data_IF_969365062030
#
_entry.id   IF_969365062030
#
_cell.length_a   1.000
_cell.length_b   1.000
_cell.length_c   1.000
_cell.angle_alpha   90.00
_cell.angle_beta   90.00
_cell.angle_gamma   90.00
#
_symmetry.space_group_name_H-M   'P 1'
#
loop_
_entity.id
_entity.type
_entity.pdbx_description
1 polymer ?
#
# COMPACT_ATOMS: atom_id res chain seq x y z
N UNK A 1 -2.96 -1.46 -9.59
CA UNK A 1 -3.60 -0.92 -9.16
C UNK A 1 -5.38 -1.94 -9.25
N UNK A 2 -5.67 -2.19 -10.85
CA UNK A 2 -7.25 -2.47 -11.00
C UNK A 2 -7.82 -3.27 -9.60
N UNK A 3 -6.59 -4.28 -9.73
CA UNK A 3 -7.05 -5.60 -8.42
C UNK A 3 -7.73 -4.74 -7.28
N UNK A 4 -7.09 -3.78 -6.64
CA UNK A 4 -7.26 -3.64 -5.36
C UNK A 4 -8.76 -2.66 -5.91
N UNK A 5 -9.10 -1.89 -7.05
CA UNK A 5 -10.36 -1.54 -7.07
C UNK A 5 -11.49 -2.81 -7.05
N UNK A 6 -11.31 -3.39 -7.93
CA UNK A 6 -12.21 -4.65 -7.62
C UNK A 6 -12.42 -5.19 -6.50
N UNK A 7 -11.52 -5.69 -5.83
CA UNK A 7 -11.47 -5.69 -4.56
C UNK A 7 -12.21 -5.35 -3.18
N UNK A 8 -11.86 -4.08 -3.71
CA UNK A 8 -12.67 -3.19 -2.90
C UNK A 8 -14.06 -3.11 -2.95
N UNK A 9 -14.26 -2.58 -4.24
CA UNK A 9 -15.91 -2.89 -4.91
C UNK A 9 -16.66 -4.08 -4.53
N UNK A 10 -16.04 -5.16 -4.17
CA UNK A 10 -16.58 -6.32 -3.63
C UNK A 10 -17.03 -6.31 -2.45
N UNK A 11 -15.89 -6.09 -1.66
CA UNK A 11 -15.87 -5.66 -0.08
C UNK A 11 -17.25 -4.53 -0.08
N UNK A 12 -17.16 -3.70 -0.81
CA UNK A 12 -18.58 -2.62 -0.78
C UNK A 12 -20.10 -3.18 -1.07
N UNK A 13 -19.55 -3.75 -2.04
CA UNK A 13 -21.35 -4.45 -2.56
C UNK A 13 -21.80 -5.25 -1.41
N UNK A 14 -21.13 -6.42 -1.08
CA UNK A 14 -20.95 -7.18 0.71
C UNK A 14 -21.39 -6.84 1.26
N UNK A 15 -20.52 -5.38 2.02
CA UNK A 15 -21.15 -4.94 3.24
C UNK A 15 -22.48 -4.50 2.80
N UNK A 16 -22.58 -3.36 1.69
CA UNK A 16 -24.15 -2.63 1.25
C UNK A 16 -25.03 -3.99 1.42
N UNK A 17 -24.80 -5.56 0.91
CA UNK A 17 -25.75 -6.55 0.97
C UNK A 17 -26.25 -7.30 2.42
N UNK A 18 -24.75 -7.07 2.95
CA UNK A 18 -25.25 -7.18 4.60
C UNK A 18 -25.91 -6.50 5.49
N UNK A 19 -25.67 -5.48 5.00
CA UNK A 19 -26.59 -4.07 5.95
C UNK A 19 -27.67 -4.07 5.37
N UNK A 20 -28.23 -4.26 4.06
CA UNK A 20 -29.36 -3.80 3.54
C UNK A 20 -30.80 -5.75 3.95
N UNK A 21 -30.22 -6.57 3.99
CA UNK A 21 -30.39 -8.14 4.20
C UNK A 21 -30.72 -8.19 5.98
N UNK A 22 -29.52 -7.43 6.69
CA UNK A 22 -29.18 -7.23 7.92
C UNK A 22 -30.63 -6.89 8.55
N UNK A 23 -30.54 -5.71 8.16
CA UNK A 23 -31.84 -4.67 8.49
C UNK A 23 -33.56 -5.26 8.52
N UNK A 24 -33.78 -6.09 7.50
CA UNK A 24 -34.67 -7.02 7.04
C UNK A 24 -34.92 -8.32 8.19
N UNK A 25 -33.58 -8.75 8.22
CA UNK A 25 -33.62 -10.47 9.71
C UNK A 25 -33.82 -9.63 10.76
N UNK A 26 -33.40 -8.52 11.35
CA UNK A 26 -33.73 -7.98 12.66
C UNK A 26 -34.52 -7.30 12.70
N UNK A 27 -35.51 -6.67 11.43
CA UNK A 27 -37.13 -5.87 11.83
C UNK A 27 -37.57 -7.82 11.65
N UNK A 28 -37.43 -8.79 11.33
CA UNK A 28 -38.31 -9.76 11.45
C UNK A 28 -37.89 -10.27 12.55
N UNK A 29 -37.00 -10.38 13.16
CA UNK A 29 -36.42 -10.87 14.98
C UNK A 29 -37.69 -9.76 15.95
N UNK A 30 -37.42 -8.78 15.69
CA UNK A 30 -37.73 -7.85 16.55
C UNK A 30 -39.49 -7.73 16.17
N UNK A 31 -40.25 -7.79 15.30
CA UNK A 31 -41.38 -8.03 15.23
C UNK A 31 -41.79 -9.35 15.78
N UNK A 32 -41.36 -10.72 15.39
CA UNK A 32 -41.48 -11.78 16.08
C UNK A 32 -41.62 -11.99 17.50
N UNK A 33 -40.29 -11.18 18.23
CA UNK A 33 -40.22 -11.15 19.76
C UNK A 33 -41.08 -10.03 20.33
N UNK A 34 -41.18 -8.79 19.43
CA UNK A 34 -42.31 -7.74 20.31
C UNK A 34 -43.70 -7.66 20.25
N UNK A 35 -44.17 -8.36 18.95
CA UNK A 35 -45.56 -8.44 18.66
C UNK A 35 -45.76 -9.80 18.18
N UNK A 36 -45.22 -10.76 17.35
CA UNK A 36 -46.16 -11.59 16.83
C UNK A 36 -46.54 -13.03 18.07
N UNK A 37 -45.24 -12.97 18.80
CA UNK A 37 -45.36 -14.17 20.11
C UNK A 37 -46.15 -13.96 21.28
N UNK A 38 -46.13 -12.69 22.12
CA UNK A 38 -47.08 -11.93 22.72
C UNK A 38 -48.45 -12.20 22.35
N UNK A 39 -49.33 -11.72 21.00
CA UNK A 39 -50.09 -11.88 20.45
C UNK A 39 -50.57 -13.33 20.43
N UNK A 40 -49.70 -14.34 20.51
CA UNK A 40 -50.00 -15.85 20.16
C UNK A 40 -50.36 -15.96 21.88
N UNK A 41 -49.79 -15.59 22.91
CA UNK A 41 -49.94 -15.96 24.08
C UNK A 41 -51.33 -14.95 24.48
N UNK A 42 -51.20 -13.84 24.02
CA UNK A 42 -52.80 -13.16 24.09
C UNK A 42 -53.62 -13.98 23.76
N UNK A 43 -53.73 -14.27 22.39
CA UNK A 43 -55.08 -14.80 21.89
C UNK A 43 -55.33 -16.29 22.79
N UNK A 44 -54.56 -16.96 23.34
CA UNK A 44 -54.58 -17.89 24.14
C UNK A 44 -55.02 -17.91 25.53
N UNK A 45 -54.56 -16.56 26.06
CA UNK A 45 -55.26 -16.19 27.33
C UNK A 45 -57.03 -15.82 26.89
N UNK A 46 -56.44 -15.56 25.87
CA UNK A 46 -58.12 -14.77 25.82
C UNK A 46 -59.24 -16.27 25.55
N UNK A 47 -58.89 -17.11 24.90
CA UNK A 47 -59.92 -18.25 25.16
C UNK A 47 -59.79 -19.06 26.37
N UNK A 48 -58.79 -19.02 27.30
CA UNK A 48 -58.96 -19.21 28.67
C UNK A 48 -60.41 -18.07 28.99
N UNK A 49 -60.46 -16.69 29.06
CA UNK A 49 -61.34 -15.55 29.74
C UNK A 49 -62.36 -16.24 29.16
N UNK A 50 -62.72 -16.82 27.96
CA UNK A 50 -64.01 -17.29 27.22
C UNK A 50 -64.24 -18.47 28.61
N UNK A 51 -63.87 -19.00 28.68
CA UNK A 51 -64.10 -20.55 29.59
C UNK A 51 -64.61 -20.28 31.05
N UNK A 52 -63.35 -18.88 31.18
CA UNK A 52 -63.39 -18.62 32.57
C UNK A 52 -65.11 -17.96 32.63
N UNK A 53 -65.53 -17.37 31.40
CA UNK A 53 -66.81 -16.60 31.88
C UNK A 53 -68.10 -17.79 31.21
N UNK A 54 -67.53 -18.57 30.67
CA UNK A 54 -68.87 -19.87 30.46
C UNK A 54 -68.76 -20.02 32.10
N UNK A 55 -67.76 -20.56 32.88
CA UNK A 55 -68.16 -21.51 34.03
C UNK A 55 -68.76 -20.08 35.39
N UNK A 56 -68.03 -18.78 35.11
CA UNK A 56 -69.00 -17.94 35.82
C UNK A 56 -70.73 -17.94 35.71
N UNK A 57 -71.11 -17.87 34.31
CA UNK A 57 -72.59 -17.46 34.48
C UNK A 57 -73.34 -19.26 34.98
N UNK A 58 -72.38 -20.65 34.57
CA UNK A 58 -72.82 -21.68 34.63
C UNK A 58 -73.26 -21.74 36.53
N UNK A 59 -72.09 -21.33 37.17
CA UNK A 59 -71.74 -20.70 38.29
C UNK A 59 -73.09 -20.28 39.18
N UNK A 60 -73.64 -19.20 38.11
CA UNK A 60 -74.48 -18.10 38.58
C UNK A 60 -75.85 -19.22 38.68
N UNK A 61 -76.15 -19.62 37.41
CA UNK A 61 -77.17 -20.43 37.41
C UNK A 61 -77.14 -21.95 38.37
N UNK A 62 -76.43 -22.32 39.34
CA UNK A 62 -75.91 -23.09 39.78
C UNK A 62 -76.30 -22.33 41.71
N UNK A 63 -75.77 -21.67 41.59
CA UNK A 63 -75.52 -21.33 43.13
C UNK A 63 -76.66 -19.82 43.45
N UNK A 64 -77.19 -19.39 42.71
CA UNK A 64 -77.79 -17.98 42.63
C UNK A 64 -76.90 -16.99 42.97
N UNK A 65 -75.57 -16.77 43.46
CA UNK A 65 -74.68 -16.03 43.85
C UNK A 65 -74.56 -14.87 43.34
N UNK A 66 -75.33 -13.54 43.34
CA UNK A 66 -75.37 -12.80 42.46
C UNK A 66 -74.08 -11.89 42.62
N UNK A 67 -73.53 -11.90 44.18
CA UNK A 67 -72.87 -11.08 44.82
C UNK A 67 -70.92 -11.33 44.19
N UNK A 68 -70.87 -12.64 44.77
CA UNK A 68 -69.54 -13.51 43.98
C UNK A 68 -69.63 -13.24 42.29
N UNK A 69 -70.94 -13.70 41.86
CA UNK A 69 -70.62 -13.47 40.34
C UNK A 69 -70.43 -11.74 40.05
N UNK A 70 -70.71 -10.88 40.34
CA UNK A 70 -70.54 -9.42 39.76
C UNK A 70 -69.03 -9.03 40.05
N UNK A 71 -68.29 -9.26 41.18
CA UNK A 71 -67.07 -8.88 41.49
C UNK A 71 -66.28 -9.97 40.32
N UNK A 72 -66.07 -11.56 40.14
CA UNK A 72 -65.54 -12.21 39.23
C UNK A 72 -65.92 -11.71 38.25
N UNK A 73 -67.32 -11.74 37.86
CA UNK A 73 -67.57 -11.63 35.94
C UNK A 73 -67.02 -9.70 35.69
N UNK A 74 -67.06 -8.76 36.37
CA UNK A 74 -66.10 -7.38 36.10
C UNK A 74 -64.85 -7.53 36.44
N UNK A 75 -64.05 -8.66 37.10
CA UNK A 75 -62.41 -8.67 36.12
C UNK A 75 -62.35 -8.99 35.40
N UNK A 76 -62.90 -10.44 34.81
CA UNK A 76 -63.08 -11.24 33.91
C UNK A 76 -63.05 -9.82 32.35
N UNK A 77 -64.60 -9.16 32.71
CA UNK A 77 -64.43 -8.61 31.64
C UNK A 77 -63.65 -7.99 31.45
N UNK A 78 -63.15 -7.03 32.22
CA UNK A 78 -61.84 -6.09 32.29
C UNK A 78 -60.42 -6.96 31.63
N UNK A 79 -60.21 -8.11 31.66
CA UNK A 79 -58.84 -8.88 31.31
C UNK A 79 -59.21 -9.11 29.97
N UNK A 80 -60.27 -9.73 29.23
CA UNK A 80 -61.14 -10.05 28.03
C UNK A 80 -60.80 -8.73 27.42
N UNK A 81 -61.30 -7.38 27.45
CA UNK A 81 -60.99 -6.07 27.22
C UNK A 81 -59.18 -5.81 27.07
N UNK A 82 -58.78 -6.13 27.59
CA UNK A 82 -57.14 -5.79 27.78
C UNK A 82 -56.64 -6.73 26.80
N UNK A 83 -56.79 -7.62 26.67
CA UNK A 83 -56.47 -8.87 25.83
C UNK A 83 -57.00 -8.34 24.42
N UNK A 84 -57.80 -7.94 23.76
CA UNK A 84 -58.86 -7.87 22.84
C UNK A 84 -58.14 -6.36 22.22
N UNK A 85 -57.92 -5.64 23.03
CA UNK A 85 -56.83 -4.31 22.59
C UNK A 85 -55.54 -4.42 22.23
N UNK A 86 -54.99 -5.86 23.15
CA UNK A 86 -53.62 -6.09 22.59
C UNK A 86 -53.54 -6.41 20.71
N UNK A 87 -54.65 -7.62 20.86
CA UNK A 87 -54.45 -8.22 19.95
C UNK A 87 -55.20 -7.37 18.45
N UNK A 88 -55.94 -6.23 18.73
CA UNK A 88 -55.85 -4.91 17.83
C UNK A 88 -54.78 -4.49 16.98
N UNK A 89 -53.47 -4.42 17.40
CA UNK A 89 -52.55 -4.02 16.96
C UNK A 89 -51.47 -4.44 16.32
N UNK A 90 -52.41 -6.17 16.08
CA UNK A 90 -51.63 -7.12 14.93
C UNK A 90 -52.50 -6.83 13.16
N UNK A 91 -51.32 -6.91 12.29
CA UNK A 91 -52.34 -6.58 10.95
C UNK A 91 -53.31 -7.44 10.56
N UNK A 92 -53.15 -8.46 11.11
CA UNK A 92 -53.85 -10.10 10.63
C UNK A 92 -54.92 -9.81 11.54
N UNK A 93 -55.33 -9.07 12.41
CA UNK A 93 -56.53 -8.84 12.99
C UNK A 93 -57.70 -8.24 12.28
N UNK A 94 -57.25 -7.07 11.57
CA UNK A 94 -57.80 -6.75 10.36
C UNK A 94 -58.52 -7.23 9.72
N UNK A 95 -58.07 -8.59 9.50
CA UNK A 95 -59.16 -9.34 8.72
C UNK A 95 -60.45 -10.45 9.04
N UNK A 96 -60.07 -10.08 10.60
CA UNK A 96 -60.76 -10.96 11.62
C UNK A 96 -61.51 -9.51 12.49
N UNK A 97 -61.26 -8.22 12.24
CA UNK A 97 -62.04 -7.08 13.31
C UNK A 97 -63.49 -7.10 13.09
N UNK A 98 -64.38 -7.34 12.04
CA UNK A 98 -65.87 -7.06 11.76
C UNK A 98 -66.48 -8.37 12.46
N UNK A 99 -65.47 -9.50 12.38
CA UNK A 99 -66.43 -11.27 12.77
C UNK A 99 -66.26 -11.42 14.22
N UNK A 100 -65.37 -10.38 14.72
CA UNK A 100 -64.94 -10.34 16.58
C UNK A 100 -65.94 -9.80 16.98
N UNK A 101 -65.96 -8.65 16.42
CA UNK A 101 -67.04 -7.68 17.17
C UNK A 101 -68.25 -7.76 17.18
N UNK A 102 -68.65 -8.31 15.81
CA UNK A 102 -69.70 -9.22 16.07
C UNK A 102 -70.24 -10.00 16.70
N UNK A 103 -69.00 -11.17 16.86
CA UNK A 103 -69.53 -12.00 17.80
C UNK A 103 -69.56 -11.64 19.33
N UNK A 104 -68.48 -10.61 19.56
CA UNK A 104 -68.28 -10.02 21.01
C UNK A 104 -69.54 -9.37 21.43
N UNK A 105 -70.33 -8.09 20.42
CA UNK A 105 -72.04 -7.71 20.90
C UNK A 105 -72.50 -8.89 21.01
N UNK A 106 -73.12 -10.27 20.06
CA UNK A 106 -73.78 -10.90 20.13
C UNK A 106 -73.29 -11.40 21.50
N UNK A 107 -72.22 -12.05 22.45
CA UNK A 107 -71.89 -12.65 23.72
C UNK A 107 -72.54 -11.31 24.85
N UNK A 108 -72.31 -10.25 24.60
CA UNK A 108 -72.34 -9.46 25.50
C UNK A 108 -73.78 -9.03 25.86
N UNK A 109 -74.72 -9.55 25.01
CA UNK A 109 -76.19 -9.13 24.80
C UNK A 109 -76.40 -10.66 25.74
N UNK A 110 -76.14 -11.59 25.22
CA UNK A 110 -76.62 -13.14 25.62
C UNK A 110 -75.95 -12.77 27.17
N UNK A 111 -75.10 -12.58 27.65
CA UNK A 111 -74.74 -12.56 29.22
C UNK A 111 -75.50 -11.60 29.37
N UNK A 112 -76.13 -10.24 29.43
CA UNK A 112 -76.58 -9.60 29.83
C UNK A 112 -78.46 -10.18 30.11
N UNK A 113 -78.58 -10.79 29.27
CA UNK A 113 -79.80 -11.30 28.87
C UNK A 113 -80.20 -12.32 29.99
N UNK A 114 -79.46 -13.16 29.72
CA UNK A 114 -78.78 -14.27 31.20
C UNK A 114 -79.10 -13.47 32.98
N UNK A 115 -78.31 -12.69 33.07
CA UNK A 115 -78.22 -11.97 33.96
C UNK A 115 -79.16 -11.20 34.53
N UNK A 116 -80.15 -10.84 33.64
CA UNK A 116 -81.54 -10.40 33.58
C UNK A 116 -82.27 -11.18 34.13
N UNK A 117 -82.52 -12.17 33.68
CA UNK A 117 -83.09 -13.33 33.79
C UNK A 117 -83.03 -13.86 35.41
N UNK A 118 -82.01 -14.45 35.69
CA UNK A 118 -81.71 -14.55 36.94
C UNK A 118 -81.78 -13.81 38.25
N UNK A 119 -82.39 -12.59 37.62
CA UNK A 119 -82.56 -11.16 39.12
C UNK A 119 -84.19 -11.41 38.80
N UNK A 120 -84.90 -12.04 38.47
CA UNK A 120 -86.16 -12.23 38.47
C UNK A 120 -86.63 -12.63 39.91
N UNK A 121 -87.71 -12.21 40.35
CA UNK A 121 -88.53 -12.36 41.84
C UNK A 121 -88.55 -13.68 41.66
N UNK A 122 -89.13 -14.55 40.36
CA UNK A 122 -89.65 -15.89 39.83
C UNK A 122 -88.17 -15.98 38.34
N UNK A 123 -87.36 -16.82 38.81
CA UNK A 123 -86.56 -17.35 37.80
C UNK A 123 -87.51 -18.00 36.90
N UNK A 124 -86.90 -17.99 35.82
CA UNK A 124 -87.50 -18.81 34.34
C UNK A 124 -86.30 -19.28 33.76
N UNK A 125 -86.27 -20.54 34.51
CA UNK A 125 -85.15 -21.39 34.72
C UNK A 125 -85.09 -22.04 32.83
N UNK A 126 -86.00 -22.61 32.10
CA UNK A 126 -85.97 -22.81 30.87
C UNK A 126 -85.34 -21.82 29.47
N UNK A 127 -85.47 -20.35 30.16
CA UNK A 127 -84.95 -19.09 29.45
C UNK A 127 -83.44 -19.02 30.06
N UNK A 128 -83.16 -18.95 30.78
CA UNK A 128 -82.22 -18.99 31.52
C UNK A 128 -81.01 -19.98 30.89
N UNK A 129 -81.58 -21.39 30.69
CA UNK A 129 -81.02 -22.70 30.18
C UNK A 129 -80.57 -22.54 28.80
N UNK A 130 -81.62 -21.32 28.13
CA UNK A 130 -81.76 -21.37 26.46
C UNK A 130 -80.60 -20.23 26.74
N UNK A 131 -80.27 -19.24 27.27
CA UNK A 131 -79.40 -17.89 27.25
C UNK A 131 -77.81 -18.45 27.26
N UNK A 132 -77.74 -19.65 28.15
CA UNK A 132 -76.41 -19.99 28.36
C UNK A 132 -76.00 -20.95 27.26
N UNK A 133 -77.00 -21.72 26.85
CA UNK A 133 -76.44 -22.64 25.65
C UNK A 133 -76.32 -21.77 24.24
N UNK A 134 -76.95 -20.53 24.35
CA UNK A 134 -76.56 -20.07 23.24
C UNK A 134 -75.21 -18.98 23.37
N UNK A 135 -75.22 -18.40 24.99
CA UNK A 135 -73.59 -17.78 25.13
C UNK A 135 -72.47 -18.98 24.76
N UNK A 136 -72.64 -20.02 25.10
CA UNK A 136 -71.99 -21.03 24.79
C UNK A 136 -71.67 -21.38 23.34
N UNK A 137 -72.53 -21.65 22.83
CA UNK A 137 -72.69 -21.60 21.29
C UNK A 137 -71.39 -20.43 20.57
N UNK A 138 -72.22 -18.98 21.07
CA UNK A 138 -71.24 -17.64 21.01
C UNK A 138 -69.38 -17.98 21.16
N UNK A 139 -69.63 -18.24 22.17
CA UNK A 139 -67.88 -18.45 23.14
C UNK A 139 -67.36 -19.44 22.35
N UNK A 140 -67.97 -20.66 21.22
CA UNK A 140 -67.34 -21.62 20.82
C UNK A 140 -66.82 -20.83 19.22
N UNK A 141 -67.67 -20.13 18.83
CA UNK A 141 -67.50 -19.21 17.57
C UNK A 141 -66.46 -18.20 17.35
N UNK A 142 -66.31 -17.75 18.96
CA UNK A 142 -65.43 -16.89 19.19
C UNK A 142 -64.39 -17.77 19.08
N UNK A 143 -63.98 -18.69 20.09
CA UNK A 143 -63.06 -19.73 19.99
C UNK A 143 -62.28 -20.41 18.40
N UNK A 144 -63.33 -20.10 17.73
CA UNK A 144 -63.08 -20.69 16.65
C UNK A 144 -62.19 -19.62 15.38
N UNK A 145 -62.64 -17.99 15.70
CA UNK A 145 -62.56 -17.03 15.30
C UNK A 145 -61.09 -16.95 15.30
N UNK A 146 -60.38 -16.72 16.92
CA UNK A 146 -59.51 -16.98 17.55
C UNK A 146 -58.28 -17.80 17.14
N UNK A 147 -58.68 -18.85 17.15
CA UNK A 147 -57.93 -19.84 16.15
C UNK A 147 -57.39 -19.82 14.85
N UNK A 148 -58.63 -19.15 14.20
CA UNK A 148 -58.37 -18.66 12.71
C UNK A 148 -57.33 -17.41 12.36
N UNK A 149 -57.34 -16.40 13.33
CA UNK A 149 -56.78 -15.53 13.53
C UNK A 149 -54.78 -16.60 14.01
N UNK A 150 -55.20 -16.91 14.97
CA UNK A 150 -53.92 -17.69 15.30
C UNK A 150 -53.38 -18.41 14.47
N UNK A 151 -53.61 -19.30 13.62
CA UNK A 151 -53.19 -19.86 12.32
C UNK A 151 -52.79 -18.90 11.58
N UNK A 152 -53.48 -17.54 10.82
CA UNK A 152 -53.17 -16.92 10.05
C UNK A 152 -51.54 -15.82 10.64
N UNK A 153 -51.72 -15.72 11.61
CA UNK A 153 -50.46 -14.86 12.68
C UNK A 153 -49.34 -16.18 12.61
N UNK A 154 -49.86 -16.77 12.75
CA UNK A 154 -48.39 -18.38 12.76
C UNK A 154 -48.33 -18.75 11.40
N UNK A 155 -48.79 -18.85 10.63
CA UNK A 155 -48.69 -19.10 8.92
C UNK A 155 -47.63 -17.95 8.43
N UNK A 156 -47.77 -16.32 8.31
CA UNK A 156 -47.34 -15.30 8.03
C UNK A 156 -45.66 -15.23 9.06
N UNK A 157 -45.83 -15.49 10.24
CA UNK A 157 -44.92 -15.57 10.99
C UNK A 157 -44.01 -16.69 10.58
N UNK A 158 -44.28 -17.86 10.36
CA UNK A 158 -43.07 -19.14 9.96
C UNK A 158 -42.46 -18.61 8.84
N UNK A 159 -43.57 -17.85 7.62
CA UNK A 159 -42.82 -17.43 6.03
C UNK A 159 -42.08 -16.66 6.11
N UNK A 160 -42.09 -15.90 7.35
CA UNK A 160 -41.19 -14.40 7.48
C UNK A 160 -40.08 -15.26 7.99
N UNK A 161 -39.98 -15.79 8.81
CA UNK A 161 -38.94 -16.43 9.85
C UNK A 161 -38.28 -17.48 8.51
N UNK A 162 -38.28 -17.93 7.67
CA UNK A 162 -38.30 -19.33 6.70
C UNK A 162 -37.54 -18.25 6.25
N UNK A 163 -37.70 -17.09 5.16
CA UNK A 163 -37.31 -15.90 4.40
C UNK A 163 -36.05 -15.02 5.11
N UNK A 164 -36.43 -14.95 6.32
CA UNK A 164 -35.04 -14.50 7.08
C UNK A 164 -34.09 -15.59 7.43
N UNK A 165 -34.12 -17.11 7.73
CA UNK A 165 -33.48 -17.90 7.36
C UNK A 165 -32.69 -18.13 5.84
N UNK A 166 -33.40 -18.10 4.69
CA UNK A 166 -32.75 -17.97 3.10
C UNK A 166 -31.88 -17.04 3.27
N UNK A 167 -32.17 -15.38 3.76
CA UNK A 167 -31.06 -14.31 3.49
C UNK A 167 -30.27 -14.50 4.39
N UNK A 168 -30.26 -15.12 5.84
CA UNK A 168 -29.10 -15.89 6.42
C UNK A 168 -28.06 -16.34 5.72
N UNK A 169 -28.82 -17.55 5.24
CA UNK A 169 -27.70 -18.14 4.45
C UNK A 169 -27.21 -17.86 3.15
N UNK A 170 -27.80 -16.91 2.71
CA UNK A 170 -27.30 -16.12 1.21
C UNK A 170 -26.49 -15.23 1.70
N UNK A 171 -26.11 -14.88 2.96
CA UNK A 171 -25.40 -13.95 3.14
C UNK A 171 -23.79 -14.49 3.62
N UNK A 172 -24.39 -15.77 4.23
CA UNK A 172 -22.98 -17.09 4.35
C UNK A 172 -22.16 -17.18 3.28
N UNK A 173 -23.17 -17.72 2.31
CA UNK A 173 -22.74 -18.32 1.20
C UNK A 173 -22.20 -17.29 0.47
N UNK A 174 -22.72 -15.81 0.10
CA UNK A 174 -22.23 -15.02 -0.57
C UNK A 174 -20.61 -14.35 0.52
N UNK A 175 -20.47 -14.50 1.42
CA UNK A 175 -19.35 -14.45 2.48
C UNK A 175 -18.14 -15.03 2.39
N UNK A 176 -18.77 -16.70 2.12
CA UNK A 176 -17.64 -17.74 1.88
C UNK A 176 -17.27 -17.55 0.39
N UNK A 177 -17.94 -16.98 -0.55
CA UNK A 177 -17.56 -16.99 -1.93
C UNK A 177 -16.56 -15.42 -2.21
N UNK A 178 -17.17 -14.65 -1.27
CA UNK A 178 -15.67 -13.36 -1.11
C UNK A 178 -14.64 -13.54 -0.32
N UNK A 179 -14.73 -14.51 0.47
CA UNK A 179 -13.43 -15.20 1.29
C UNK A 179 -12.60 -15.90 0.37
N UNK A 180 -12.54 -16.88 -0.45
CA UNK A 180 -12.24 -17.87 -1.41
C UNK A 180 -12.08 -16.92 -2.48
N UNK A 181 -12.56 -15.79 -2.87
CA UNK A 181 -12.28 -14.78 -4.06
C UNK A 181 -10.65 -13.99 -3.31
N UNK A 182 -11.17 -13.22 -1.89
CA UNK A 182 -9.98 -12.49 -1.57
C UNK A 182 -8.93 -13.55 -1.17
N UNK A 183 -8.78 -14.56 -1.12
CA UNK A 183 -7.76 -16.04 -0.96
C UNK A 183 -6.92 -16.25 -1.84
N UNK A 184 -7.83 -16.24 -3.23
CA UNK A 184 -7.14 -16.33 -4.93
C UNK A 184 -6.74 -15.32 -5.10
N UNK A 185 -7.03 -14.00 -5.09
CA UNK A 185 -6.79 -12.70 -5.19
C UNK A 185 -5.07 -12.43 -4.22
N UNK A 186 -5.03 -13.12 -3.18
CA UNK A 186 -3.83 -12.70 -2.49
C UNK A 186 -2.79 -13.78 -3.10
N UNK A 187 -3.08 -14.99 -3.19
CA UNK A 187 -2.07 -15.95 -3.75
C UNK A 187 -1.78 -15.60 -5.32
N UNK A 188 -2.59 -15.15 -6.10
CA UNK A 188 -2.50 -14.45 -7.49
C UNK A 188 -1.16 -12.84 -7.73
N UNK A 189 -1.41 -12.07 -6.53
CA UNK A 189 -0.90 -11.15 -6.25
C UNK A 189 0.54 -11.48 -5.70
N UNK A 190 0.54 -12.90 -5.05
CA UNK A 190 1.92 -12.90 -4.54
C UNK A 190 2.80 -14.02 -5.51
N UNK A 191 2.24 -14.70 -6.29
CA UNK A 191 2.77 -15.02 -7.94
C UNK A 191 2.99 -14.47 -8.45
N UNK A 192 2.17 -12.96 -8.81
CA UNK A 192 2.62 -12.03 -9.79
C UNK A 192 3.73 -11.24 -9.39
N UNK A 193 3.70 -10.88 -8.05
CA UNK A 193 5.07 -9.95 -7.52
C UNK A 193 6.38 -10.84 -7.09
N UNK A 194 6.14 -12.03 -7.11
CA UNK A 194 7.64 -12.72 -7.34
C UNK A 194 8.05 -13.19 -8.54
N UNK A 195 7.32 -13.47 -9.32
CA UNK A 195 7.52 -13.69 -10.98
C UNK A 195 7.93 -11.89 -11.85
N UNK A 196 7.18 -11.01 -11.31
CA UNK A 196 7.88 -9.60 -12.07
C UNK A 196 8.36 -8.90 -11.73
N UNK A 197 8.53 -9.37 -10.00
CA UNK A 197 9.33 -8.19 -9.24
C UNK A 197 10.80 -8.55 -8.58
N UNK A 198 10.39 -9.81 -8.02
CA UNK A 198 11.54 -10.67 -7.31
C UNK A 198 12.88 -11.19 -8.13
N UNK A 199 12.11 -12.35 -9.34
CA UNK A 199 13.12 -13.05 -10.09
C UNK A 199 13.93 -11.84 -11.08
N UNK A 200 12.89 -11.05 -11.91
CA UNK A 200 14.30 -9.80 -12.07
C UNK A 200 15.14 -9.34 -11.33
N UNK A 201 14.65 -8.52 -10.00
CA UNK A 201 15.36 -8.15 -9.09
C UNK A 201 16.66 -8.87 -8.87
N UNK A 202 16.67 -9.93 -8.82
CA UNK A 202 17.63 -11.22 -8.25
C UNK A 202 18.45 -11.38 -9.33
N UNK A 203 17.88 -11.82 -10.56
CA UNK A 203 18.59 -11.60 -11.58
C UNK A 203 19.83 -10.52 -11.96
N UNK A 204 19.16 -9.49 -12.08
CA UNK A 204 19.78 -8.13 -12.33
C UNK A 204 20.64 -7.89 -11.23
N UNK A 205 20.55 -8.27 -9.62
CA UNK A 205 21.57 -8.41 -8.28
C UNK A 205 22.79 -9.47 -9.11
N UNK A 206 22.78 -10.69 -9.33
CA UNK A 206 23.02 -11.85 -9.57
C UNK A 206 24.18 -11.43 -10.41
N UNK A 207 23.91 -10.55 -12.05
CA UNK A 207 24.55 -10.15 -12.89
C UNK A 207 25.46 -8.91 -12.65
N UNK A 208 25.14 -8.16 -11.50
CA UNK A 208 26.28 -6.87 -10.61
C UNK A 208 26.95 -7.50 -10.16
N UNK A 209 26.48 -8.95 -9.71
CA UNK A 209 27.75 -9.50 -8.68
C UNK A 209 28.59 -9.75 -9.64
N UNK A 210 28.33 -10.46 -10.79
CA UNK A 210 29.10 -10.92 -11.57
C UNK A 210 29.49 -10.18 -12.72
N UNK A 211 29.60 -8.94 -12.61
CA UNK A 211 30.52 -7.87 -13.33
C UNK A 211 31.17 -7.62 -12.42
N UNK A 212 31.04 -7.41 -10.98
CA UNK A 212 31.86 -7.21 -10.22
C UNK A 212 33.18 -7.74 -9.47
N UNK A 213 32.59 -9.62 -9.86
CA UNK A 213 33.73 -10.22 -9.76
C UNK A 213 34.90 -10.72 -11.16
N UNK A 214 33.87 -10.62 -11.87
CA UNK A 214 34.82 -10.98 -13.39
C UNK A 214 35.91 -9.51 -13.62
N UNK A 215 35.34 -8.29 -13.30
CA UNK A 215 35.83 -7.15 -13.27
C UNK A 215 35.62 -7.25 -14.71
N UNK A 216 34.47 -6.92 -15.87
CA UNK A 216 34.53 -7.19 -16.62
C UNK A 216 33.16 -6.00 -17.80
N UNK A 217 34.23 -4.51 -18.23
CA UNK A 217 33.00 -3.60 -18.19
C UNK A 217 32.55 -3.62 -19.69
N UNK A 218 32.81 -4.52 -20.31
CA UNK A 218 32.45 -4.70 -21.66
C UNK A 218 31.15 -5.33 -21.92
N UNK A 219 30.76 -6.35 -20.10
CA UNK A 219 29.66 -6.72 -19.88
C UNK A 219 28.35 -6.08 -20.15
N UNK A 220 27.40 -6.35 -20.27
CA UNK A 220 26.35 -5.64 -20.36
C UNK A 220 24.89 -6.56 -19.77
N UNK A 221 24.61 -6.21 -18.43
CA UNK A 221 23.31 -6.76 -18.09
C UNK A 221 22.46 -6.68 -18.80
N UNK A 222 21.88 -8.61 -18.67
CA UNK A 222 20.74 -8.73 -20.30
C UNK A 222 19.30 -8.28 -19.38
N UNK A 223 18.20 -7.55 -20.52
CA UNK A 223 17.11 -6.93 -20.52
C UNK A 223 16.16 -8.22 -19.75
N UNK A 224 15.22 -7.71 -18.90
CA UNK A 224 14.56 -8.74 -18.50
C UNK A 224 13.11 -8.71 -18.19
N UNK A 225 12.84 -7.06 -18.45
CA UNK A 225 11.29 -6.47 -18.24
C UNK A 225 11.44 -5.48 -19.03
N UNK A 226 9.69 -4.89 -19.36
CA UNK A 226 10.43 -3.49 -19.77
C UNK A 226 9.45 -2.55 -18.33
N UNK A 227 9.11 -2.61 -17.51
CA UNK A 227 8.79 -1.97 -16.22
C UNK A 227 10.47 -1.00 -15.30
N UNK A 228 9.66 -0.93 -14.56
CA UNK A 228 11.02 0.20 -13.96
C UNK A 228 12.08 -0.51 -13.07
N UNK A 229 12.42 -2.28 -13.34
CA UNK A 229 13.60 -2.88 -13.47
C UNK A 229 14.32 -3.04 -14.61
N UNK A 230 13.61 -3.13 -15.88
CA UNK A 230 14.19 -2.44 -16.56
C UNK A 230 14.82 -1.65 -16.93
N UNK A 231 14.24 -0.34 -16.72
CA UNK A 231 14.73 1.56 -16.50
C UNK A 231 16.37 0.94 -15.58
N UNK A 232 16.11 0.48 -14.43
CA UNK A 232 17.43 0.04 -14.02
C UNK A 232 18.51 -0.51 -14.44
N UNK A 233 18.10 -1.61 -15.48
CA UNK A 233 18.89 -2.18 -16.88
C UNK A 233 19.82 -1.06 -17.45
N UNK A 234 19.15 -0.71 -17.62
CA UNK A 234 19.23 0.59 -18.92
C UNK A 234 19.70 1.41 -18.70
N UNK A 235 19.65 1.96 -17.22
CA UNK A 235 20.53 2.95 -16.28
C UNK A 235 21.76 2.24 -16.11
N UNK A 236 22.30 1.20 -15.74
CA UNK A 236 23.31 0.64 -15.12
C UNK A 236 24.41 0.53 -16.55
N UNK A 237 23.04 -0.16 -17.38
CA UNK A 237 24.33 -0.20 -18.62
C UNK A 237 24.84 1.23 -19.34
N UNK A 238 24.33 2.03 -19.27
CA UNK A 238 24.92 3.66 -19.25
C UNK A 238 25.80 3.97 -18.78
N UNK A 239 25.71 3.40 -17.40
CA UNK A 239 27.08 4.45 -16.46
C UNK A 239 28.18 3.46 -16.86
N UNK A 240 28.43 2.07 -17.09
CA UNK A 240 29.01 0.99 -17.61
C UNK A 240 29.58 1.63 -18.83
N UNK A 241 28.73 2.35 -19.97
CA UNK A 241 29.42 2.93 -21.30
C UNK A 241 30.39 3.96 -20.64
N UNK A 242 30.19 4.79 -20.19
CA UNK A 242 30.24 6.41 -19.75
C UNK A 242 31.92 5.83 -19.25
N UNK A 243 31.87 4.93 -17.93
CA UNK A 243 32.93 4.02 -17.29
C UNK A 243 34.08 3.79 -18.68
N UNK A 244 33.75 3.03 -19.42
CA UNK A 244 34.84 2.76 -20.50
C UNK A 244 35.06 3.66 -20.84
N UNK A 245 34.13 4.54 -21.24
CA UNK A 245 34.48 6.19 -22.68
C UNK A 245 35.66 6.55 -21.58
N UNK A 246 35.86 6.70 -19.99
CA UNK A 246 36.09 7.43 -19.32
C UNK A 246 37.86 6.51 -18.81
N UNK A 247 37.68 5.28 -19.17
CA UNK A 247 39.05 4.27 -19.64
C UNK A 247 39.83 4.44 -20.70
N UNK A 248 38.86 4.60 -21.74
CA UNK A 248 39.49 4.71 -23.36
C UNK A 248 40.37 6.13 -23.36
N UNK A 249 39.68 7.03 -22.31
CA UNK A 249 40.21 8.61 -22.66
C UNK A 249 41.79 8.65 -21.86
N UNK A 250 41.62 7.90 -20.33
CA UNK A 250 42.68 7.77 -19.78
C UNK A 250 44.01 6.75 -20.44
N UNK A 251 43.77 6.15 -21.52
CA UNK A 251 45.12 5.76 -21.99
C UNK A 251 45.49 6.56 -23.44
N UNK A 252 44.20 7.01 -23.88
CA UNK A 252 44.61 8.44 -24.70
C UNK A 252 45.71 9.16 -24.38
N UNK A 253 45.20 9.54 -23.03
CA UNK A 253 45.90 10.73 -22.43
C UNK A 253 47.50 9.78 -21.95
N UNK A 254 47.53 8.50 -21.26
CA UNK A 254 49.00 8.26 -20.82
C UNK A 254 49.96 7.87 -22.38
N UNK A 255 49.21 7.60 -23.53
CA UNK A 255 49.61 7.51 -24.22
C UNK A 255 50.59 9.15 -24.91
N UNK A 256 49.99 10.14 -25.33
CA UNK A 256 50.59 11.25 -25.06
C UNK A 256 51.02 11.80 -24.40
N UNK A 257 50.96 11.41 -23.10
CA UNK A 257 52.20 11.56 -22.07
C UNK A 257 53.28 11.10 -22.47
N UNK A 258 53.24 9.91 -22.50
CA UNK A 258 54.50 9.02 -23.04
C UNK A 258 55.73 9.60 -24.55
N UNK A 259 54.38 10.40 -25.41
CA UNK A 259 54.71 10.63 -26.35
C UNK A 259 55.39 11.74 -26.47
N UNK A 260 54.63 13.03 -25.37
CA UNK A 260 55.24 14.36 -24.51
C UNK A 260 57.00 13.84 -23.82
N UNK A 261 56.93 12.77 -23.13
CA UNK A 261 58.48 12.37 -22.42
C UNK A 261 59.40 12.29 -23.46
N UNK A 262 59.51 11.39 -24.49
CA UNK A 262 60.39 11.07 -25.86
C UNK A 262 60.48 12.35 -26.27
N UNK A 263 59.77 13.38 -26.73
CA UNK A 263 60.47 14.84 -27.76
C UNK A 263 60.87 15.26 -26.28
N UNK A 264 60.69 15.36 -24.73
CA UNK A 264 61.35 16.07 -23.94
C UNK A 264 62.56 15.71 -24.04
N UNK A 265 62.89 14.28 -23.90
CA UNK A 265 64.07 13.64 -23.98
C UNK A 265 64.91 14.03 -25.03
N UNK A 266 64.56 14.11 -26.06
CA UNK A 266 65.09 13.84 -27.72
C UNK A 266 65.64 15.86 -27.30
N UNK A 267 64.46 16.72 -27.03
CA UNK A 267 64.63 18.05 -26.80
C UNK A 267 65.99 18.32 -25.81
N UNK A 268 65.91 17.51 -24.86
CA UNK A 268 67.08 17.63 -23.91
C UNK A 268 68.45 17.15 -23.95
N UNK A 269 68.32 15.98 -25.05
CA UNK A 269 69.67 15.63 -25.81
C UNK A 269 70.14 16.72 -26.55
N UNK A 270 69.43 17.00 -27.72
CA UNK A 270 69.27 18.17 -28.61
C UNK A 270 70.38 19.31 -27.73
N UNK A 271 69.31 19.76 -26.60
CA UNK A 271 70.36 21.13 -26.28
C UNK A 271 71.56 20.66 -25.63
N UNK A 272 71.58 19.88 -24.82
CA UNK A 272 72.99 18.86 -24.60
C UNK A 272 74.27 19.06 -25.47
N UNK A 273 73.88 18.65 -26.32
CA UNK A 273 74.60 18.42 -27.68
C UNK A 273 74.58 20.01 -28.13
N UNK A 274 73.86 20.81 -28.74
CA UNK A 274 74.41 22.17 -29.23
C UNK A 274 75.06 22.73 -27.88
N UNK A 275 74.91 23.31 -26.51
CA UNK A 275 75.22 23.79 -25.76
C UNK A 275 76.68 22.90 -25.46
N UNK A 276 76.82 21.90 -25.17
CA UNK A 276 78.54 21.32 -25.16
C UNK A 276 79.03 22.31 -26.91
N UNK A 277 79.00 21.98 -27.90
CA UNK A 277 79.25 22.21 -29.52
C UNK A 277 79.75 23.88 -29.31
N UNK A 278 78.31 24.46 -28.81
CA UNK A 278 78.11 25.95 -28.94
C UNK A 278 79.43 26.72 -27.55
N UNK A 279 79.72 26.06 -26.80
CA UNK A 279 80.66 26.14 -25.69
C UNK A 279 82.17 26.01 -26.07
N UNK A 280 82.20 24.55 -26.60
CA UNK A 280 83.57 24.20 -27.24
C UNK A 280 83.43 25.55 -28.22
N UNK A 281 83.15 25.31 -29.12
CA UNK A 281 82.99 26.72 -30.39
C UNK A 281 83.46 28.16 -29.59
N UNK A 282 82.63 28.77 -28.37
CA UNK A 282 82.93 29.71 -27.96
C UNK A 282 84.43 29.84 -27.11
N UNK A 283 84.78 28.78 -26.94
CA UNK A 283 85.88 28.60 -25.57
C UNK A 283 87.15 28.43 -26.76
N UNK A 284 87.02 28.01 -27.71
CA UNK A 284 87.99 28.22 -29.25
C UNK A 284 87.96 29.42 -29.88
N UNK A 285 86.58 30.08 -29.99
CA UNK A 285 87.23 31.70 -29.86
C UNK A 285 87.81 32.31 -29.67
N UNK A 286 87.26 32.52 -27.71
CA UNK A 286 88.06 33.34 -27.04
C UNK A 286 89.88 32.81 -26.96
N UNK A 287 90.05 31.26 -27.18
CA UNK A 287 91.72 31.09 -26.90
C UNK A 287 92.11 31.23 -28.57
N UNK A 288 91.50 31.53 -29.54
CA UNK A 288 91.90 31.89 -30.91
C UNK A 288 92.57 33.16 -31.17
N UNK A 289 91.39 34.10 -30.19
CA UNK A 289 91.16 35.86 -29.76
C UNK A 289 92.77 35.70 -28.69
N UNK A 290 92.50 34.78 -27.91
CA UNK A 290 93.99 35.06 -26.73
C UNK A 290 95.21 34.66 -27.76
N UNK A 291 95.42 33.86 -28.27
CA UNK A 291 96.48 33.48 -29.63
C UNK A 291 96.98 35.12 -30.43
N UNK A 292 95.96 35.34 -30.88
CA UNK A 292 95.81 36.88 -31.89
C UNK A 292 95.95 38.00 -30.92
N UNK A 293 96.23 38.43 -29.66
CA UNK A 293 96.32 39.38 -29.00
C UNK A 293 97.67 39.06 -28.47
N UNK A 294 98.31 38.01 -27.91
CA UNK A 294 99.28 37.45 -28.00
C UNK A 294 100.48 37.84 -29.01
N UNK A 295 100.39 37.42 -30.29
CA UNK A 295 101.14 37.66 -30.93
C UNK A 295 100.98 39.34 -31.24
N UNK A 296 99.74 40.19 -31.32
CA UNK A 296 99.64 41.19 -31.61
C UNK A 296 100.95 42.20 -30.57
N UNK A 297 100.98 41.54 -29.62
CA UNK A 297 101.86 41.51 -28.44
C UNK A 297 103.44 41.88 -28.75
N UNK A 298 103.77 41.12 -29.64
CA UNK A 298 104.96 40.60 -29.88
C UNK A 298 105.74 41.77 -31.20
N UNK A 299 104.47 42.49 -31.66
CA UNK A 299 105.49 43.00 -33.09
C UNK A 299 105.76 44.33 -33.01
N UNK A 300 105.25 45.33 -31.47
CA UNK A 300 105.70 46.61 -31.51
C UNK A 300 106.64 47.09 -30.38
N UNK A 301 107.68 47.72 -30.48
CA UNK A 301 108.54 48.04 -29.44
C UNK A 301 108.15 49.40 -29.66
N UNK A 302 107.25 50.13 -28.38
CA UNK A 302 107.45 51.59 -28.32
C UNK A 302 106.17 52.16 -28.05
N UNK A 303 105.19 51.71 -27.29
CA UNK A 303 104.06 52.34 -26.33
C UNK A 303 103.53 51.72 -25.27
N UNK A 304 104.94 51.96 -24.01
CA UNK A 304 104.04 50.89 -23.49
C UNK A 304 102.83 50.49 -22.09
N UNK A 305 102.42 52.31 -22.02
CA UNK A 305 101.22 52.09 -20.79
C UNK A 305 100.10 52.18 -21.26
N UNK A 306 99.91 52.56 -22.44
CA UNK A 306 98.45 52.30 -23.25
C UNK A 306 98.33 51.16 -23.76
N UNK A 307 99.08 50.36 -24.02
CA UNK A 307 99.05 48.95 -24.77
C UNK A 307 98.66 48.04 -23.24
N UNK A 308 98.96 48.41 -21.94
CA UNK A 308 98.58 47.60 -20.56
C UNK A 308 98.02 47.68 -20.19
N UNK A 309 97.16 48.97 -20.16
CA UNK A 309 95.81 48.91 -20.07
C UNK A 309 94.63 48.21 -20.79
N UNK A 310 94.93 48.46 -22.08
CA UNK A 310 94.27 47.66 -23.63
C UNK A 310 94.36 46.31 -23.08
N UNK A 311 95.11 45.77 -23.48
CA UNK A 311 95.59 44.02 -22.58
C UNK A 311 94.81 43.91 -21.63
N UNK A 312 95.38 44.31 -20.66
CA UNK A 312 94.48 44.10 -19.25
C UNK A 312 92.92 44.18 -19.51
N UNK A 313 92.05 45.15 -19.86
CA UNK A 313 91.35 45.38 -20.52
C UNK A 313 90.41 43.82 -21.14
N UNK A 314 91.23 43.40 -22.12
CA UNK A 314 91.04 42.53 -23.57
C UNK A 314 90.83 41.42 -22.06
N UNK A 315 91.75 40.63 -21.19
CA UNK A 315 92.36 40.40 -20.73
C UNK A 315 90.98 39.76 -19.72
N UNK A 316 90.80 40.85 -18.91
CA UNK A 316 89.41 40.85 -18.06
C UNK A 316 88.34 40.73 -18.82
N UNK A 317 88.11 41.38 -20.03
CA UNK A 317 86.99 41.05 -20.65
C UNK A 317 86.70 39.74 -21.70
N UNK A 318 87.70 38.53 -21.69
CA UNK A 318 87.82 37.52 -22.15
C UNK A 318 87.32 36.87 -20.59
N UNK A 319 88.18 36.76 -19.34
CA UNK A 319 87.63 36.37 -18.29
C UNK A 319 86.62 36.48 -17.77
N UNK A 320 85.85 37.56 -18.33
CA UNK A 320 84.49 37.69 -18.08
C UNK A 320 83.17 36.89 -18.88
N UNK A 321 83.94 36.53 -20.10
CA UNK A 321 83.09 35.88 -21.26
C UNK A 321 83.16 34.57 -20.90
N UNK A 322 84.51 34.00 -20.20
CA UNK A 322 84.99 32.70 -20.21
C UNK A 322 84.03 32.42 -18.74
N UNK A 323 83.86 33.49 -17.81
CA UNK A 323 83.29 33.25 -16.67
C UNK A 323 81.56 33.49 -17.06
N UNK A 324 81.46 33.79 -17.88
CA UNK A 324 79.81 34.59 -18.42
C UNK A 324 79.05 32.58 -19.22
N UNK A 325 79.96 31.87 -19.91
CA UNK A 325 80.03 30.87 -20.33
C UNK A 325 79.93 29.66 -19.39
N UNK A 326 81.13 29.81 -18.01
CA UNK A 326 80.96 28.82 -17.00
C UNK A 326 79.81 28.68 -16.45
N UNK A 327 78.72 30.34 -15.93
CA UNK A 327 78.24 30.59 -15.68
C UNK A 327 76.75 30.41 -16.98
N UNK A 328 76.52 30.33 -17.84
CA UNK A 328 75.97 29.67 -18.66
C UNK A 328 75.61 28.22 -18.61
N UNK A 329 77.35 27.83 -18.43
CA UNK A 329 77.41 26.02 -18.46
C UNK A 329 76.56 25.73 -17.29
N UNK A 330 76.64 26.21 -16.20
CA UNK A 330 76.05 25.84 -14.92
C UNK A 330 74.27 26.19 -14.87
N UNK A 331 73.98 27.09 -15.66
CA UNK A 331 72.35 27.20 -15.57
C UNK A 331 71.78 26.12 -16.63
N UNK A 332 72.92 25.50 -17.84
CA UNK A 332 72.21 24.95 -18.98
C UNK A 332 72.17 23.26 -17.90
N UNK A 333 73.41 23.24 -17.62
CA UNK A 333 73.15 21.83 -16.70
C UNK A 333 72.07 22.12 -15.52
N UNK A 334 71.91 23.16 -14.54
CA UNK A 334 70.98 22.98 -13.97
C UNK A 334 69.56 22.92 -14.48
N UNK A 335 69.01 23.44 -15.88
CA UNK A 335 68.06 23.38 -16.71
C UNK A 335 67.83 22.19 -17.31
N UNK A 336 69.10 21.12 -17.64
CA UNK A 336 68.89 19.72 -18.01
C UNK A 336 68.43 18.62 -16.78
N UNK A 337 69.20 18.63 -15.49
CA UNK A 337 68.52 18.20 -14.25
C UNK A 337 67.14 18.48 -13.65
N UNK A 338 66.56 19.81 -14.05
CA UNK A 338 65.36 20.10 -13.57
C UNK A 338 64.32 19.36 -14.66
N UNK A 339 64.93 19.10 -15.66
CA UNK A 339 64.13 18.82 -16.50
C UNK A 339 63.84 17.22 -16.52
N UNK A 340 65.49 16.80 -16.40
CA UNK A 340 66.14 15.07 -16.32
C UNK A 340 64.37 14.45 -14.74
N UNK A 341 64.29 15.59 -13.73
CA UNK A 341 63.73 15.65 -12.32
C UNK A 341 62.30 15.45 -13.21
N UNK A 342 61.75 15.98 -13.77
CA UNK A 342 60.45 16.41 -14.68
C UNK A 342 60.04 14.71 -15.12
N UNK A 343 61.38 14.64 -16.47
CA UNK A 343 60.84 13.38 -16.89
C UNK A 343 60.58 12.27 -16.40
N UNK A 344 61.28 11.78 -15.18
CA UNK A 344 61.59 11.11 -14.27
C UNK A 344 59.99 11.36 -13.24
N UNK A 345 59.12 12.00 -13.20
CA UNK A 345 58.20 12.24 -12.69
C UNK A 345 56.96 12.51 -12.98
N UNK A 346 56.99 12.70 -14.63
CA UNK A 346 56.21 12.50 -15.77
C UNK A 346 55.71 10.54 -16.09
N UNK A 347 57.01 10.20 -16.18
CA UNK A 347 57.11 8.96 -16.43
C UNK A 347 56.46 8.11 -15.07
N UNK A 348 57.09 8.55 -14.00
CA UNK A 348 56.13 7.69 -12.74
C UNK A 348 54.75 8.16 -12.65
N UNK A 349 54.47 9.07 -12.90
CA UNK A 349 52.98 9.72 -13.27
C UNK A 349 52.24 9.01 -14.52
N UNK A 350 52.65 8.39 -15.63
CA UNK A 350 52.43 7.62 -16.96
C UNK A 350 52.26 6.07 -16.69
N UNK A 351 53.53 5.26 -15.62
CA UNK A 351 53.42 4.46 -14.97
C UNK A 351 52.41 4.23 -14.08
N UNK A 352 52.10 5.09 -13.31
CA UNK A 352 50.93 4.95 -11.99
C UNK A 352 49.39 4.73 -12.85
N UNK A 353 49.92 5.59 -14.28
CA UNK A 353 48.10 5.59 -14.87
C UNK A 353 48.04 4.31 -15.68
N UNK A 354 49.24 3.76 -16.29
CA UNK A 354 49.23 2.31 -16.43
C UNK A 354 48.68 1.53 -15.76
N UNK A 355 49.56 1.65 -14.27
CA UNK A 355 49.17 0.21 -13.51
C UNK A 355 47.86 0.57 -13.16
N UNK A 356 46.53 2.11 -12.78
CA UNK A 356 45.88 2.07 -12.16
C UNK A 356 44.91 1.61 -13.20
N UNK A 357 44.90 1.72 -14.89
CA UNK A 357 43.87 0.92 -16.04
C UNK A 357 44.21 -0.22 -15.86
N UNK A 358 45.65 -0.61 -15.68
CA UNK A 358 45.56 -2.18 -15.16
C UNK A 358 44.95 -2.63 -14.54
N UNK A 359 44.84 -1.91 -13.14
CA UNK A 359 43.58 -2.85 -11.97
C UNK A 359 42.34 -2.36 -12.13
N UNK A 360 42.06 -1.25 -13.15
CA UNK A 360 40.63 -0.14 -13.54
C UNK A 360 40.67 -1.20 -14.91
N UNK A 361 41.31 -2.14 -15.52
CA UNK A 361 40.73 -3.18 -16.31
C UNK A 361 40.87 -4.44 -15.51
N UNK A 362 39.59 -5.15 -15.28
CA UNK A 362 38.80 -5.01 -15.81
C UNK A 362 39.23 -5.75 -17.32
#
# INVERSE_FOLDING_TARGET
MLGYVVGFLLLSAFAALTLFNGKQIEATTVDLSQTKIPALITAASLKSDLQVQINQLYELYATNDHAAFETSHQSSLAMMKDNFSKLRSLDEYKSHEAKLLEIGVKQANLANNFVQVMKQPEVDWDAAREALSAFSASANAMSQELDSLVKEVSTKTLSSAQNSQQLTEQLIQAGIVLAILVFLGVITMAYYSHSQVSKPLKAVSSQLTDLTNRRDLTYRLKHFSYDEVGDIVNSTNRLLEEFQKLTHTLYGTSEEVNRTIKSLTDITEVTRTNMSERNHKLRSAALNFMSDIESSSKTNGVQKDIDIELHRAQLKFIQSHLKDIDDGTHAADRNTDVLRDSTIKLQKLADNMHDQIRLLNF
#
